data_IF_893818694230
#
_entry.id   IF_893818694230
#
_cell.length_a   1.000
_cell.length_b   1.000
_cell.length_c   1.000
_cell.angle_alpha   90.00
_cell.angle_beta   90.00
_cell.angle_gamma   90.00
#
_symmetry.space_group_name_H-M   'P 1'
#
loop_
_entity.id
_entity.type
_entity.pdbx_description
1 polymer ?
#
# COMPACT_ATOMS: atom_id res chain seq x y z
N UNK A 1 -32.33 -26.80 3.44
CA UNK A 1 -32.13 -25.84 4.29
C UNK A 1 -31.55 -24.59 3.47
N UNK A 2 -32.09 -23.61 2.96
CA UNK A 2 -31.60 -22.46 2.43
C UNK A 2 -30.66 -21.88 2.51
N UNK A 3 -29.50 -22.11 1.27
CA UNK A 3 -27.98 -21.54 1.51
C UNK A 3 -27.88 -19.82 2.47
N UNK A 4 -27.23 -18.90 3.42
CA UNK A 4 -27.67 -18.30 4.30
C UNK A 4 -26.79 -17.22 3.09
N UNK A 5 -27.57 -15.90 2.75
CA UNK A 5 -26.78 -14.96 1.98
C UNK A 5 -25.30 -14.77 2.02
N UNK A 6 -24.29 -14.49 1.47
CA UNK A 6 -23.21 -14.18 1.40
C UNK A 6 -22.86 -12.81 2.16
N UNK A 7 -22.40 -12.94 2.96
CA UNK A 7 -21.81 -11.78 3.96
C UNK A 7 -21.09 -10.13 3.47
N UNK A 8 -21.18 -9.19 3.67
CA UNK A 8 -20.07 -8.45 3.47
C UNK A 8 -20.00 -7.58 5.03
N UNK A 9 -18.47 -6.36 4.84
CA UNK A 9 -18.76 -5.79 5.64
C UNK A 9 -18.57 -4.29 5.15
N UNK A 10 -19.91 -3.20 5.43
CA UNK A 10 -20.18 -2.23 5.31
C UNK A 10 -20.05 -1.05 6.37
N UNK A 11 -19.41 0.29 5.25
CA UNK A 11 -19.18 1.29 6.12
C UNK A 11 -20.57 2.10 5.74
N UNK A 12 -21.02 2.49 7.04
CA UNK A 12 -22.44 3.20 6.91
C UNK A 12 -22.12 4.88 6.68
N UNK A 13 -23.55 5.55 6.77
CA UNK A 13 -23.22 6.88 6.87
C UNK A 13 -22.75 7.59 7.80
N UNK A 14 -23.16 6.88 9.03
CA UNK A 14 -22.68 7.52 10.35
C UNK A 14 -21.29 6.90 10.82
N UNK A 15 -20.69 6.29 9.85
CA UNK A 15 -19.15 5.65 10.07
C UNK A 15 -18.97 4.44 10.91
N UNK A 16 -20.27 3.68 11.21
CA UNK A 16 -20.71 2.36 11.82
C UNK A 16 -20.50 1.11 10.71
N UNK A 17 -19.19 -0.29 10.98
CA UNK A 17 -19.04 -0.99 10.56
C UNK A 17 -20.15 -1.99 10.84
N UNK A 18 -20.48 -2.51 9.87
CA UNK A 18 -21.96 -3.06 9.80
C UNK A 18 -21.51 -4.51 8.85
N UNK A 19 -22.36 -5.91 9.44
CA UNK A 19 -22.10 -7.13 8.66
C UNK A 19 -23.45 -6.59 7.46
N UNK A 20 -23.71 -6.73 6.33
CA UNK A 20 -24.60 -6.75 5.71
C UNK A 20 -24.79 -8.05 4.56
N UNK A 21 -25.98 -8.81 4.26
CA UNK A 21 -25.91 -9.86 3.31
C UNK A 21 -26.02 -8.81 1.92
N UNK A 22 -25.11 -9.58 1.14
CA UNK A 22 -25.25 -9.43 -0.50
C UNK A 22 -26.18 -10.09 -0.90
N UNK A 23 -27.01 -9.21 -1.49
CA UNK A 23 -28.42 -9.89 -2.02
C UNK A 23 -28.20 -9.79 -3.72
N UNK A 24 -27.12 -8.50 -4.46
CA UNK A 24 -27.24 -8.15 -5.82
C UNK A 24 -26.42 -9.59 -6.26
N UNK A 25 -26.55 -9.22 -7.79
CA UNK A 25 -25.70 -10.58 -8.87
C UNK A 25 -25.14 -9.41 -9.42
N UNK A 26 -23.69 -9.60 -9.58
CA UNK A 26 -22.58 -9.08 -10.64
C UNK A 26 -22.31 -9.45 -11.35
N UNK A 27 -22.31 -8.29 -12.80
CA UNK A 27 -21.95 -8.84 -14.21
C UNK A 27 -20.80 -7.98 -14.20
N UNK A 28 -19.98 -8.49 -15.41
CA UNK A 28 -18.55 -8.10 -15.70
C UNK A 28 -19.11 -7.47 -17.57
N UNK A 29 -17.84 -6.38 -17.35
CA UNK A 29 -17.97 -5.91 -19.15
C UNK A 29 -16.69 -5.50 -19.34
N UNK A 30 -16.52 -4.96 -20.44
CA UNK A 30 -15.18 -4.83 -20.78
C UNK A 30 -14.08 -5.62 -20.85
N UNK A 31 -12.83 -4.89 -20.23
CA UNK A 31 -11.80 -5.46 -19.04
C UNK A 31 -11.97 -6.40 -17.90
N UNK A 32 -13.62 -6.36 -17.39
CA UNK A 32 -13.78 -6.78 -15.98
C UNK A 32 -13.15 -7.94 -16.16
N UNK A 33 -13.23 -8.33 -14.20
CA UNK A 33 -13.36 -10.08 -13.79
C UNK A 33 -14.12 -9.83 -12.63
N UNK A 34 -15.05 -11.32 -12.84
CA UNK A 34 -15.53 -11.27 -11.15
C UNK A 34 -14.90 -12.29 -10.71
N UNK A 35 -14.21 -11.85 -9.39
CA UNK A 35 -13.13 -12.46 -8.94
C UNK A 35 -14.06 -13.30 -7.72
N UNK A 36 -13.87 -14.63 -7.37
CA UNK A 36 -14.28 -15.09 -5.94
C UNK A 36 -13.03 -15.02 -4.69
N UNK A 37 -13.43 -13.91 -4.25
CA UNK A 37 -12.66 -13.78 -2.63
C UNK A 37 -11.65 -15.31 -2.00
N UNK A 38 -10.85 -15.32 -2.06
CA UNK A 38 -9.90 -15.71 -0.78
C UNK A 38 -9.54 -15.67 -0.01
N UNK A 39 -8.99 -14.34 -0.17
CA UNK A 39 -9.03 -13.31 1.48
C UNK A 39 -8.69 -11.47 0.63
N UNK A 40 -8.58 -11.25 1.17
CA UNK A 40 -9.16 -9.37 1.06
C UNK A 40 -8.54 -8.71 2.61
N UNK A 41 -7.21 -8.13 1.72
CA UNK A 41 -6.65 -7.30 3.05
C UNK A 41 -6.93 -6.37 3.68
N UNK A 42 -6.52 -6.03 5.06
CA UNK A 42 -6.91 -5.27 5.80
C UNK A 42 -5.96 -3.62 5.50
N UNK A 43 -6.79 -2.67 5.26
CA UNK A 43 -5.90 -1.44 5.32
C UNK A 43 -6.48 -0.19 6.25
N UNK A 44 -5.53 0.86 6.53
CA UNK A 44 -5.93 1.79 7.17
C UNK A 44 -7.37 2.09 6.66
N UNK A 45 -7.42 2.33 5.02
CA UNK A 45 -8.68 3.16 4.05
C UNK A 45 -9.53 2.75 4.35
N UNK A 46 -9.52 1.30 4.84
CA UNK A 46 -10.89 0.34 5.28
C UNK A 46 -11.84 1.26 5.84
N UNK A 47 -11.43 1.98 6.70
CA UNK A 47 -12.00 3.16 7.93
C UNK A 47 -11.90 4.14 7.57
N UNK A 48 -10.78 4.38 7.28
CA UNK A 48 -10.69 6.28 7.44
C UNK A 48 -10.47 6.54 6.55
N UNK A 49 -10.83 6.20 4.96
CA UNK A 49 -11.87 7.08 4.21
C UNK A 49 -13.15 7.85 4.71
N UNK A 50 -13.70 7.54 5.56
CA UNK A 50 -14.81 7.96 6.39
C UNK A 50 -14.78 9.78 6.68
N UNK A 51 -13.52 9.66 7.41
CA UNK A 51 -12.97 11.15 7.80
C UNK A 51 -12.62 12.30 6.74
N UNK A 52 -12.58 11.14 5.51
CA UNK A 52 -12.36 12.08 4.13
C UNK A 52 -14.10 12.03 3.28
N UNK A 53 -14.68 11.85 4.18
CA UNK A 53 -16.41 11.56 3.32
C UNK A 53 -16.73 11.15 2.75
N UNK A 54 -16.02 9.89 2.48
CA UNK A 54 -16.51 8.77 1.91
C UNK A 54 -17.32 7.57 3.10
N UNK A 55 -18.08 6.81 2.70
CA UNK A 55 -18.79 6.35 3.34
C UNK A 55 -20.39 5.61 2.48
N UNK A 56 -21.00 4.79 3.41
CA UNK A 56 -22.17 4.28 2.04
C UNK A 56 -21.12 3.25 1.15
N UNK A 57 -20.60 2.62 1.44
CA UNK A 57 -20.29 1.45 0.79
C UNK A 57 -19.22 -0.15 1.47
N UNK A 58 -19.38 -0.88 0.74
CA UNK A 58 -18.50 -2.15 0.97
C UNK A 58 -16.75 -1.86 1.05
N UNK A 59 -16.45 -2.45 2.36
CA UNK A 59 -15.11 -2.17 2.34
C UNK A 59 -14.57 -2.75 1.91
N UNK A 60 -12.89 -2.83 1.89
CA UNK A 60 -11.80 -3.58 1.56
C UNK A 60 -11.19 -3.28 0.04
N UNK A 61 -9.80 -2.93 -0.24
CA UNK A 61 -9.98 -2.14 -1.30
C UNK A 61 -8.75 -3.51 -2.17
N UNK A 62 -7.97 -4.88 -1.35
CA UNK A 62 -7.02 -5.33 -1.98
C UNK A 62 -7.63 -7.15 -1.34
N UNK A 63 -7.28 -7.64 -2.83
CA UNK A 63 -7.94 -9.11 -2.18
C UNK A 63 -6.67 -9.81 -3.10
N UNK A 64 -6.90 -11.10 -3.00
CA UNK A 64 -6.89 -12.19 -3.88
C UNK A 64 -7.95 -13.01 -3.61
N UNK A 65 -8.07 -14.27 -4.95
CA UNK A 65 -8.97 -14.91 -5.31
C UNK A 65 -8.52 -16.07 -6.65
N UNK A 66 -9.85 -16.00 -7.14
CA UNK A 66 -9.68 -17.08 -8.24
C UNK A 66 -10.75 -16.40 -9.56
N UNK A 67 -10.83 -15.80 -10.62
CA UNK A 67 -11.78 -15.65 -11.75
C UNK A 67 -12.79 -16.55 -11.86
N UNK A 68 -13.99 -15.91 -11.86
CA UNK A 68 -15.28 -16.80 -12.15
C UNK A 68 -16.12 -16.76 -13.39
N UNK A 69 -15.85 -15.11 -13.80
CA UNK A 69 -16.17 -14.62 -15.06
C UNK A 69 -15.75 -13.35 -15.42
N UNK A 70 -14.95 -13.35 -16.89
CA UNK A 70 -14.32 -12.55 -17.54
C UNK A 70 -15.19 -11.75 -18.42
N UNK A 71 -15.11 -10.39 -18.83
CA UNK A 71 -15.85 -9.46 -19.80
C UNK A 71 -14.85 -10.17 -21.13
N UNK A 72 -15.43 -9.32 -22.13
CA UNK A 72 -14.80 -9.91 -23.59
C UNK A 72 -13.37 -9.09 -24.00
N UNK A 73 -13.41 -8.36 -23.07
CA UNK A 73 -11.47 -7.59 -23.19
C UNK A 73 -10.73 -8.34 -22.08
N UNK A 74 -10.59 -8.82 -21.10
CA UNK A 74 -10.09 -9.14 -20.35
C UNK A 74 -9.10 -10.10 -20.58
N UNK A 75 -7.67 -10.10 -20.33
CA UNK A 75 -6.47 -10.26 -20.38
C UNK A 75 -6.45 -11.80 -19.69
N UNK A 76 -7.72 -12.10 -19.11
CA UNK A 76 -7.43 -13.54 -17.34
C UNK A 76 -8.16 -14.20 -18.18
N UNK A 77 -8.47 -15.62 -17.55
CA UNK A 77 -9.33 -16.48 -17.75
C UNK A 77 -9.95 -16.75 -16.79
N UNK A 78 -11.19 -17.57 -16.67
CA UNK A 78 -11.99 -18.29 -15.79
C UNK A 78 -10.89 -19.56 -14.86
N UNK A 79 -10.85 -19.53 -13.49
CA UNK A 79 -9.78 -20.26 -13.14
C UNK A 79 -8.60 -20.09 -12.99
N UNK A 80 -8.16 -18.35 -13.49
CA UNK A 80 -7.18 -17.65 -12.87
C UNK A 80 -6.90 -17.69 -11.36
N UNK A 81 -5.76 -18.17 -10.58
CA UNK A 81 -5.39 -17.28 -9.34
C UNK A 81 -5.13 -15.72 -9.43
N UNK A 82 -5.42 -14.74 -9.14
CA UNK A 82 -5.10 -13.35 -9.14
C UNK A 82 -5.07 -12.53 -7.77
N UNK A 83 -4.44 -12.04 -7.88
CA UNK A 83 -4.42 -10.73 -6.59
C UNK A 83 -4.33 -9.65 -7.33
N UNK A 84 -4.94 -8.29 -6.61
CA UNK A 84 -5.04 -6.90 -6.94
C UNK A 84 -5.62 -5.98 -5.81
N UNK A 85 -5.82 -5.07 -6.65
CA UNK A 85 -6.71 -3.76 -5.84
C UNK A 85 -8.18 -3.68 -6.42
N UNK A 86 -8.75 -2.67 -6.00
CA UNK A 86 -9.83 -2.34 -6.19
C UNK A 86 -9.94 -0.86 -6.21
N UNK A 87 -10.14 -0.02 -7.03
CA UNK A 87 -10.15 1.41 -7.15
C UNK A 87 -11.35 2.07 -6.23
N UNK A 88 -10.98 3.11 -6.02
CA UNK A 88 -11.63 3.98 -5.06
C UNK A 88 -12.50 5.22 -6.27
N UNK A 89 -13.56 4.57 -6.45
CA UNK A 89 -14.54 5.76 -7.05
C UNK A 89 -15.47 6.42 -6.31
N UNK A 90 -16.49 7.04 -6.98
CA UNK A 90 -17.12 7.93 -6.14
C UNK A 90 -18.79 8.06 -7.18
N UNK A 91 -19.69 7.96 -6.77
CA UNK A 91 -19.87 6.74 -5.92
C UNK A 91 -19.21 5.30 -5.46
N UNK A 92 -18.69 4.78 -4.56
CA UNK A 92 -18.26 3.26 -4.62
C UNK A 92 -19.32 2.76 -5.08
N UNK A 93 -19.22 1.43 -5.99
CA UNK A 93 -20.49 0.68 -6.51
C UNK A 93 -20.24 -0.72 -5.55
N UNK A 94 -21.12 -1.19 -4.72
CA UNK A 94 -21.46 -2.49 -3.95
C UNK A 94 -20.33 -3.50 -4.41
N UNK A 95 -20.62 -3.84 -5.81
CA UNK A 95 -19.45 -4.82 -6.69
C UNK A 95 -17.52 -4.34 -6.17
N UNK A 96 -17.18 -3.47 -5.53
CA UNK A 96 -15.96 -3.50 -5.87
C UNK A 96 -15.69 -3.20 -4.38
N UNK A 97 -16.00 -3.08 -3.80
CA UNK A 97 -15.74 -3.40 -2.00
C UNK A 97 -14.86 -4.66 -1.72
N UNK A 98 -13.74 -4.95 -1.06
CA UNK A 98 -13.27 -6.33 -1.17
C UNK A 98 -13.41 -7.23 -0.24
N UNK A 99 -13.80 -6.63 1.41
CA UNK A 99 -14.45 -7.85 2.48
C UNK A 99 -16.24 -7.82 1.85
N UNK A 100 -15.97 -8.74 0.68
CA UNK A 100 -17.15 -9.72 0.26
C UNK A 100 -16.70 -10.38 -0.15
N UNK A 101 -17.80 -11.59 -0.55
CA UNK A 101 -17.22 -13.00 -1.45
C UNK A 101 -17.00 -13.10 -3.05
N UNK A 102 -17.93 -11.65 -3.56
CA UNK A 102 -17.61 -11.70 -5.14
C UNK A 102 -16.92 -10.19 -5.10
N UNK A 103 -16.26 -10.49 -5.97
CA UNK A 103 -15.63 -8.48 -6.57
C UNK A 103 -15.87 -8.61 -7.96
N UNK A 104 -16.18 -7.33 -8.31
CA UNK A 104 -15.95 -6.98 -10.10
C UNK A 104 -14.96 -6.30 -10.00
N UNK A 105 -13.29 -6.60 -10.32
CA UNK A 105 -12.34 -6.36 -10.82
C UNK A 105 -11.70 -5.53 -12.39
N UNK A 106 -10.80 -5.06 -12.35
CA UNK A 106 -10.26 -4.50 -13.63
C UNK A 106 -9.15 -5.20 -13.81
N UNK A 107 -9.28 -5.88 -15.08
CA UNK A 107 -7.99 -6.54 -15.61
C UNK A 107 -6.58 -5.25 -15.45
N UNK A 108 -6.73 -4.51 -15.81
CA UNK A 108 -5.20 -3.85 -15.69
C UNK A 108 -5.16 -3.50 -13.68
N UNK A 109 -5.66 -3.72 -12.84
CA UNK A 109 -5.16 -3.82 -11.45
C UNK A 109 -5.49 -5.00 -10.62
N UNK A 110 -5.16 -6.43 -11.45
CA UNK A 110 -4.88 -7.51 -11.39
C UNK A 110 -3.68 -7.83 -11.78
N UNK A 111 -3.02 -8.93 -11.27
CA UNK A 111 -1.67 -9.75 -11.40
C UNK A 111 -2.16 -11.01 -11.20
N UNK A 112 -1.58 -12.16 -11.51
CA UNK A 112 -1.54 -13.16 -11.46
C UNK A 112 -0.85 -14.08 -10.22
N UNK A 113 -1.02 -14.79 -9.79
CA UNK A 113 -0.52 -15.40 -8.18
C UNK A 113 0.63 -16.21 -9.05
N UNK A 114 2.06 -15.40 -8.54
CA UNK A 114 3.48 -16.49 -9.50
C UNK A 114 3.33 -18.09 -8.63
N UNK A 115 3.87 -18.67 -9.35
CA UNK A 115 3.83 -19.81 -8.79
C UNK A 115 5.10 -20.38 -7.59
N UNK A 116 4.29 -21.03 -6.46
CA UNK A 116 4.93 -20.78 -5.41
C UNK A 116 4.85 -20.01 -4.04
N UNK A 117 3.75 -19.00 -4.66
CA UNK A 117 3.36 -17.83 -3.78
C UNK A 117 1.96 -18.11 -3.25
N UNK A 118 1.73 -18.46 -1.75
CA UNK A 118 0.00 -18.51 -1.65
C UNK A 118 -1.01 -17.33 -1.55
N UNK A 119 -2.00 -17.69 -1.71
CA UNK A 119 -3.26 -16.68 -2.46
C UNK A 119 -3.11 -16.35 -0.61
N UNK A 120 -3.37 -16.44 0.47
CA UNK A 120 -3.02 -15.38 1.28
C UNK A 120 -1.66 -14.67 1.37
N UNK A 121 -0.55 -14.87 1.19
CA UNK A 121 0.54 -13.86 1.20
C UNK A 121 0.25 -13.09 0.08
N UNK A 122 -0.09 -13.23 -1.19
CA UNK A 122 -0.27 -12.48 -2.26
C UNK A 122 -1.37 -11.66 -2.23
N UNK A 123 -2.69 -11.79 -1.34
CA UNK A 123 -3.38 -10.74 -0.56
C UNK A 123 -3.05 -9.69 -0.16
N UNK A 124 -2.13 -9.76 0.58
CA UNK A 124 -1.78 -8.31 1.42
C UNK A 124 -0.54 -7.15 0.71
N UNK A 125 -0.40 -7.84 -0.73
CA UNK A 125 1.07 -7.19 -1.58
C UNK A 125 0.67 -5.85 -2.28
N UNK A 126 -0.67 -5.95 -2.83
CA UNK A 126 -0.93 -5.33 -4.01
C UNK A 126 -1.12 -3.64 -3.92
N UNK A 127 -1.95 -3.07 -2.65
CA UNK A 127 -2.05 -2.22 -2.25
C UNK A 127 -0.76 -1.45 -1.68
N UNK A 128 0.04 -2.00 -0.87
CA UNK A 128 1.11 -1.56 -0.38
C UNK A 128 2.40 -1.28 -1.11
N UNK A 129 2.33 -1.89 -1.95
CA UNK A 129 3.48 -2.40 -3.28
C UNK A 129 3.18 -0.94 -3.94
N UNK A 130 2.09 -1.07 -4.65
CA UNK A 130 1.48 0.27 -5.47
C UNK A 130 1.61 1.69 -4.39
N UNK A 131 1.64 1.79 -3.60
CA UNK A 131 1.45 2.55 -3.21
C UNK A 131 2.68 3.48 -2.65
N UNK A 132 3.96 1.93 -2.07
CA UNK A 132 5.13 2.44 -2.36
C UNK A 132 6.05 2.74 -3.71
N UNK A 133 5.24 2.39 -4.68
CA UNK A 133 5.97 2.63 -6.03
C UNK A 133 5.66 3.63 -6.36
N UNK A 134 4.68 4.27 -6.11
CA UNK A 134 3.98 5.37 -6.67
C UNK A 134 4.76 6.84 -5.70
N UNK A 135 5.32 6.51 -4.59
CA UNK A 135 6.25 7.52 -4.28
C UNK A 135 7.57 7.66 -4.63
N UNK A 136 8.05 6.27 -4.51
CA UNK A 136 9.06 6.57 -5.04
C UNK A 136 9.88 6.52 -6.77
N UNK A 137 8.98 6.33 -7.07
CA UNK A 137 8.85 6.28 -9.27
C UNK A 137 8.50 7.25 -9.78
N UNK A 138 6.97 7.76 -9.12
CA UNK A 138 6.15 8.84 -9.31
C UNK A 138 6.65 10.17 -8.94
N UNK A 139 6.03 9.86 -7.66
CA UNK A 139 6.44 11.31 -6.45
C UNK A 139 7.81 11.90 -6.26
N UNK A 140 8.79 10.92 -5.79
CA UNK A 140 10.39 11.17 -6.12
C UNK A 140 11.20 11.00 -7.35
N UNK A 141 10.10 10.34 -8.26
CA UNK A 141 10.79 10.26 -9.68
C UNK A 141 12.41 9.32 -9.67
N UNK A 142 12.28 8.20 -8.79
CA UNK A 142 13.20 7.45 -9.16
C UNK A 142 13.13 6.68 -10.44
N UNK A 143 14.37 5.76 -11.27
CA UNK A 143 14.03 5.12 -12.48
C UNK A 143 14.30 4.19 -11.62
N UNK A 144 13.85 3.54 -12.65
CA UNK A 144 14.25 1.69 -12.72
C UNK A 144 14.26 0.97 -14.23
N UNK A 145 15.54 1.21 -15.04
CA UNK A 145 15.90 0.80 -16.13
C UNK A 145 15.97 -0.06 -16.62
N UNK A 146 15.69 -1.20 -15.53
CA UNK A 146 15.42 -2.80 -15.73
C UNK A 146 14.14 -3.12 -15.78
N UNK A 147 13.44 -2.19 -15.74
CA UNK A 147 11.95 -2.36 -16.42
C UNK A 147 11.72 -1.31 -17.00
N UNK A 148 12.49 -1.13 -17.84
CA UNK A 148 12.25 0.03 -18.65
C UNK A 148 11.17 1.25 -17.92
N UNK A 149 11.24 1.77 -16.93
CA UNK A 149 10.91 2.86 -16.16
C UNK A 149 12.60 3.94 -16.09
N UNK A 150 12.15 5.30 -16.63
CA UNK A 150 13.34 6.16 -16.59
C UNK A 150 13.00 6.86 -15.28
N UNK A 151 14.10 7.34 -14.92
CA UNK A 151 13.93 8.34 -13.92
C UNK A 151 15.16 8.65 -13.57
N UNK A 152 15.80 9.29 -12.12
CA UNK A 152 16.99 9.57 -11.03
C UNK A 152 17.44 8.37 -11.08
N UNK A 153 18.77 8.16 -11.66
CA UNK A 153 19.88 7.25 -11.16
C UNK A 153 19.71 6.89 -10.01
N UNK A 154 19.44 5.46 -9.35
CA UNK A 154 19.91 5.37 -7.86
C UNK A 154 21.23 5.25 -7.69
N UNK A 155 21.84 4.87 -8.34
CA UNK A 155 23.71 5.09 -7.98
C UNK A 155 24.29 6.34 -6.93
N UNK A 156 24.63 6.18 -6.11
CA UNK A 156 25.17 6.83 -5.25
C UNK A 156 24.04 7.76 -4.44
N UNK A 157 23.09 7.35 -4.19
CA UNK A 157 21.94 8.29 -3.40
C UNK A 157 21.21 6.88 -2.18
N UNK A 158 20.73 7.66 -1.77
CA UNK A 158 20.44 7.19 -0.23
C UNK A 158 18.63 7.71 -0.21
N UNK A 159 17.99 7.31 0.81
CA UNK A 159 16.50 7.48 0.92
C UNK A 159 16.19 6.99 2.29
N UNK A 160 15.41 8.00 2.93
CA UNK A 160 15.25 7.74 4.59
C UNK A 160 13.87 7.20 4.21
N UNK A 161 13.46 6.67 4.62
CA UNK A 161 11.51 5.78 4.83
C UNK A 161 11.71 5.73 6.48
N UNK A 162 10.50 7.10 6.89
CA UNK A 162 10.19 7.62 7.87
C UNK A 162 9.08 6.24 8.47
N UNK A 163 9.38 5.47 8.92
CA UNK A 163 7.94 4.21 9.40
C UNK A 163 8.34 2.87 8.72
N UNK A 164 9.31 2.50 8.71
CA UNK A 164 9.61 1.23 7.70
C UNK A 164 8.82 0.39 8.46
N UNK A 165 8.46 0.08 9.47
CA UNK A 165 7.66 -1.04 9.82
C UNK A 165 6.25 -1.33 9.18
N UNK A 166 5.56 -0.23 8.63
CA UNK A 166 4.43 -0.28 7.89
C UNK A 166 4.24 -0.97 6.77
N UNK A 167 3.23 -1.73 6.42
CA UNK A 167 3.17 -2.91 5.30
C UNK A 167 3.99 -1.53 4.02
N UNK A 168 3.34 -0.70 3.61
CA UNK A 168 4.04 0.52 2.26
C UNK A 168 5.47 0.88 3.20
N UNK A 169 5.86 1.02 4.01
CA UNK A 169 7.30 1.17 4.82
C UNK A 169 8.17 -0.41 4.00
N UNK A 170 7.91 -1.07 4.44
CA UNK A 170 8.32 -2.87 4.26
C UNK A 170 8.51 -2.35 2.64
N UNK A 171 7.30 -2.89 2.11
CA UNK A 171 7.45 -2.34 0.42
C UNK A 171 8.07 -1.32 0.08
N UNK A 172 8.84 -0.40 0.48
CA UNK A 172 9.38 0.76 0.11
C UNK A 172 10.73 0.26 0.19
N UNK A 173 11.42 -0.36 1.34
CA UNK A 173 12.62 -0.97 1.66
C UNK A 173 13.09 -1.75 0.47
N UNK A 174 12.04 -3.04 -0.38
CA UNK A 174 12.44 -3.63 -0.69
C UNK A 174 12.65 -3.31 -2.61
N UNK A 175 11.12 -2.28 -2.33
CA UNK A 175 11.58 -1.15 -3.79
C UNK A 175 12.61 -0.40 -3.90
N UNK A 176 13.59 0.06 -3.11
CA UNK A 176 14.60 0.91 -2.96
C UNK A 176 15.58 0.15 -3.26
N UNK A 177 15.88 -1.09 -2.64
CA UNK A 177 16.77 -1.99 -2.72
C UNK A 177 16.79 -2.82 -4.05
N UNK A 178 15.97 -3.32 -4.50
CA UNK A 178 15.41 -3.77 -6.10
C UNK A 178 16.22 -2.04 -7.11
N UNK A 179 15.43 -1.28 -6.90
CA UNK A 179 16.10 -0.58 -7.66
C UNK A 179 17.61 -0.07 -7.31
N UNK A 180 18.23 -0.98 -6.68
CA UNK A 180 19.61 -0.21 -6.64
C UNK A 180 20.12 0.42 -5.72
N UNK A 181 19.11 1.47 -4.81
CA UNK A 181 19.51 1.88 -3.94
C UNK A 181 20.69 1.67 -2.72
N UNK A 182 22.01 1.85 -2.37
CA UNK A 182 22.91 1.11 -1.42
C UNK A 182 22.82 1.65 -0.01
N UNK A 183 21.76 2.89 0.06
CA UNK A 183 21.85 3.88 1.45
C UNK A 183 20.38 3.33 1.66
N UNK A 184 19.64 2.87 2.62
CA UNK A 184 18.01 2.49 2.49
C UNK A 184 18.08 3.29 4.15
N UNK A 185 17.84 4.03 4.46
CA UNK A 185 17.46 4.61 5.95
C UNK A 185 16.58 4.25 6.40
N UNK A 186 16.13 3.62 7.71
CA UNK A 186 14.84 3.67 8.06
C UNK A 186 14.43 3.55 9.28
N UNK A 187 13.58 4.42 10.11
CA UNK A 187 12.89 4.63 11.35
C UNK A 187 11.91 3.26 11.79
N UNK A 188 11.95 2.89 12.65
CA UNK A 188 11.23 1.82 13.60
C UNK A 188 11.82 1.54 14.83
N UNK A 189 10.74 1.38 15.60
CA UNK A 189 10.89 0.52 17.09
C UNK A 189 12.14 -0.34 16.68
N UNK A 190 12.90 -0.67 17.60
CA UNK A 190 13.93 -0.98 17.55
C UNK A 190 14.15 -2.82 17.45
N UNK A 191 13.03 -3.35 17.99
CA UNK A 191 12.40 -4.76 17.75
C UNK A 191 12.36 -5.24 16.50
N UNK A 192 12.23 -4.08 15.56
CA UNK A 192 11.98 -4.25 14.02
C UNK A 192 12.85 -4.59 13.39
N UNK A 193 14.00 -4.19 13.95
CA UNK A 193 15.70 -3.40 12.84
C UNK A 193 15.81 -4.93 12.64
N UNK A 194 16.00 -5.93 12.94
CA UNK A 194 16.70 -6.91 12.11
C UNK A 194 16.00 -7.57 11.09
N UNK A 195 14.66 -7.76 11.41
CA UNK A 195 13.61 -8.08 10.32
C UNK A 195 13.84 -6.93 8.81
N UNK A 196 13.66 -5.40 9.28
CA UNK A 196 13.95 -4.98 8.19
C UNK A 196 14.99 -4.74 7.38
N UNK A 197 16.04 -4.85 8.06
CA UNK A 197 17.90 -5.29 7.17
C UNK A 197 17.49 -6.44 6.64
N UNK A 198 17.68 -7.64 6.98
CA UNK A 198 16.65 -8.61 5.77
C UNK A 198 15.41 -8.26 4.17
N UNK A 199 14.92 -7.26 4.31
CA UNK A 199 13.88 -6.30 3.25
C UNK A 199 15.15 -5.62 3.00
N UNK A 200 16.11 -5.39 3.49
CA UNK A 200 17.07 -4.28 2.44
C UNK A 200 17.52 -3.46 3.15
N UNK A 201 16.86 -2.91 4.68
CA UNK A 201 17.04 -1.68 5.13
C UNK A 201 18.87 -1.62 5.31
N UNK A 202 19.48 -0.55 5.17
CA UNK A 202 20.93 -0.72 5.57
C UNK A 202 21.34 -0.25 6.76
N UNK A 203 20.33 1.12 7.07
CA UNK A 203 20.64 1.80 8.41
C UNK A 203 19.23 1.65 9.33
N UNK A 204 19.08 1.24 10.95
CA UNK A 204 17.93 1.17 11.31
C UNK A 204 17.70 2.23 12.38
N UNK A 205 17.23 3.26 12.71
CA UNK A 205 16.81 3.94 13.71
C UNK A 205 15.91 4.05 14.29
N UNK A 206 16.33 4.10 15.79
CA UNK A 206 14.88 3.67 16.88
C UNK A 206 14.06 5.41 16.95
N UNK A 207 12.73 5.74 16.19
CA UNK A 207 12.36 6.63 16.20
C UNK A 207 11.58 7.39 17.66
N UNK A 208 11.81 6.09 18.33
CA UNK A 208 11.38 6.80 20.47
C UNK A 208 13.10 7.47 20.63
N UNK A 209 13.85 6.87 20.12
CA UNK A 209 15.20 8.26 20.41
C UNK A 209 14.76 9.66 20.58
N UNK A 210 15.59 10.33 21.40
CA UNK A 210 15.74 12.01 21.20
C UNK A 210 16.50 12.34 20.66
N UNK A 211 17.35 11.34 19.99
CA UNK A 211 18.62 11.95 19.33
C UNK A 211 18.69 11.31 17.75
N UNK A 212 17.12 10.59 17.47
CA UNK A 212 16.77 10.14 16.49
C UNK A 212 17.39 10.72 14.89
N UNK A 213 17.05 12.13 14.77
CA UNK A 213 17.40 13.34 13.72
C UNK A 213 18.86 13.07 13.83
N UNK A 214 19.56 13.40 15.24
CA UNK A 214 21.28 13.89 15.01
C UNK A 214 21.79 12.89 14.55
N UNK A 215 21.17 11.52 15.01
CA UNK A 215 22.14 9.73 14.25
C UNK A 215 21.46 9.86 13.33
N UNK A 216 20.80 10.30 12.54
CA UNK A 216 20.54 9.98 10.80
C UNK A 216 21.35 11.16 10.37
N UNK A 217 21.54 12.05 10.62
CA UNK A 217 22.50 13.35 10.14
C UNK A 217 24.06 13.00 10.40
N UNK A 218 24.38 12.43 11.74
CA UNK A 218 25.62 12.23 11.98
C UNK A 218 26.14 10.80 10.68
N UNK A 219 24.85 9.83 11.15
CA UNK A 219 25.51 8.81 9.91
C UNK A 219 25.35 9.62 8.60
N UNK A 220 24.62 10.14 7.81
CA UNK A 220 25.15 10.71 6.68
C UNK A 220 26.15 11.08 6.18
N UNK A 221 27.05 11.90 7.21
CA UNK A 221 27.94 12.61 7.12
C UNK A 221 28.90 11.96 7.21
N UNK A 222 28.73 10.99 7.94
CA UNK A 222 29.53 9.97 8.24
C UNK A 222 30.43 9.38 7.04
N UNK A 223 28.91 8.86 6.35
CA UNK A 223 28.82 7.98 4.75
C UNK A 223 29.46 8.86 3.57
N UNK A 224 29.36 10.48 3.78
CA UNK A 224 29.51 11.35 2.84
C UNK A 224 27.95 11.68 2.34
N UNK A 225 27.20 11.01 2.73
CA UNK A 225 25.72 10.82 1.50
C UNK A 225 24.40 12.39 1.94
N UNK A 226 24.60 12.90 1.19
CA UNK A 226 23.35 13.44 1.40
C UNK A 226 22.28 13.05 0.91
N UNK A 227 20.94 13.05 1.66
CA UNK A 227 19.98 12.15 0.94
C UNK A 227 18.54 13.44 0.09
N UNK A 228 18.51 13.12 -0.84
CA UNK A 228 17.36 13.91 -1.42
C UNK A 228 15.73 13.19 -1.36
N UNK A 229 15.87 12.30 -0.73
CA UNK A 229 14.92 11.45 -0.92
C UNK A 229 14.25 10.99 0.05
N UNK A 230 13.08 11.31 0.88
CA UNK A 230 12.25 10.84 2.17
C UNK A 230 10.87 10.58 1.72
N UNK A 231 10.57 9.25 2.42
CA UNK A 231 8.96 8.79 2.15
C UNK A 231 8.53 9.28 3.54
N UNK A 232 7.92 9.46 3.55
CA UNK A 232 6.59 9.20 5.40
C UNK A 232 5.67 8.09 5.28
N UNK A 233 5.51 7.59 6.14
CA UNK A 233 4.22 6.56 6.28
C UNK A 233 3.33 7.07 7.75
N UNK A 234 2.38 7.22 8.25
CA UNK A 234 1.16 7.74 9.18
C UNK A 234 2.18 6.97 10.17
N UNK A 235 1.95 7.88 11.65
CA UNK A 235 2.43 7.24 12.65
C UNK A 235 1.84 8.21 14.06
N UNK A 236 0.53 7.65 13.33
CA UNK A 236 -0.59 8.20 14.33
C UNK A 236 -0.84 9.61 14.78
N UNK A 237 -1.54 10.29 15.36
CA UNK A 237 -1.50 11.75 16.07
C UNK A 237 -0.37 12.28 16.59
N UNK A 238 0.39 13.33 16.17
CA UNK A 238 1.65 13.96 16.93
C UNK A 238 0.93 14.09 18.60
N UNK A 239 1.59 13.48 19.45
CA UNK A 239 1.27 14.05 20.86
C UNK A 239 1.64 15.26 21.02
N UNK A 240 1.16 15.85 21.80
CA UNK A 240 1.11 17.63 21.89
C UNK A 240 2.65 17.84 22.79
N UNK A 241 3.30 18.38 22.17
CA UNK A 241 4.85 19.17 22.04
C UNK A 241 6.21 17.73 21.49
N UNK A 242 5.90 17.16 20.97
CA UNK A 242 6.48 16.60 19.70
C UNK A 242 6.15 16.70 18.47
N UNK A 243 7.85 17.16 17.82
CA UNK A 243 7.73 17.91 16.42
C UNK A 243 7.14 16.37 15.17
N UNK A 244 5.79 16.99 14.67
CA UNK A 244 5.46 15.91 13.63
C UNK A 244 6.36 14.98 12.99
N UNK A 245 5.92 14.02 12.45
CA UNK A 245 6.64 12.83 11.42
C UNK A 245 7.13 13.74 10.46
N UNK A 246 6.55 14.48 9.34
CA UNK A 246 7.05 15.49 8.40
C UNK A 246 8.07 16.43 8.56
N UNK A 247 7.81 16.94 9.70
CA UNK A 247 9.41 17.70 10.58
C UNK A 247 10.64 17.23 10.88
N UNK A 248 10.21 16.22 11.23
CA UNK A 248 11.42 14.69 12.07
C UNK A 248 11.89 14.94 10.55
N UNK A 249 10.92 14.22 9.48
CA UNK A 249 11.76 14.03 8.03
C UNK A 249 12.25 14.93 7.63
N UNK A 250 12.44 15.89 7.52
CA UNK A 250 12.62 17.41 7.05
C UNK A 250 14.27 17.63 7.63
N UNK A 251 13.79 17.67 8.37
CA UNK A 251 15.12 18.29 10.02
C UNK A 251 15.92 17.14 9.69
N UNK A 252 15.85 15.59 9.86
CA UNK A 252 16.90 14.54 9.51
C UNK A 252 17.21 14.63 8.30
N UNK A 253 17.01 15.21 6.84
CA UNK A 253 17.40 15.23 5.77
C UNK A 253 18.27 16.35 5.30
N UNK A 254 18.13 17.48 6.52
CA UNK A 254 18.53 18.55 6.45
C UNK A 254 18.22 19.37 4.77
N UNK A 255 18.15 20.06 5.03
CA UNK A 255 17.76 21.56 3.93
C UNK A 255 19.14 20.96 2.68
N UNK A 256 18.71 20.41 1.68
CA UNK A 256 19.68 19.98 0.41
C UNK A 256 18.79 20.32 -1.02
N UNK A 257 19.47 20.97 -1.74
CA UNK A 257 18.91 21.11 -3.33
C UNK A 257 18.61 19.96 -3.83
N UNK A 258 17.12 19.94 -4.47
CA UNK A 258 16.78 18.76 -5.21
C UNK A 258 16.00 17.97 -4.11
N UNK A 259 15.69 18.21 -2.94
CA UNK A 259 14.88 17.47 -1.70
C UNK A 259 13.52 17.09 -2.47
N UNK A 260 13.23 15.66 -2.50
CA UNK A 260 12.48 15.10 -3.06
C UNK A 260 11.36 14.58 -1.96
N UNK A 261 10.43 14.52 -1.54
CA UNK A 261 9.55 14.20 -0.34
C UNK A 261 7.79 13.51 -1.11
N UNK A 262 8.15 12.74 -0.09
CA UNK A 262 6.60 11.88 -0.26
C UNK A 262 6.01 11.38 0.78
N UNK A 263 5.16 11.64 0.72
CA UNK A 263 4.02 10.86 2.32
C UNK A 263 2.31 9.95 1.31
N UNK A 264 2.38 9.53 2.38
CA UNK A 264 0.87 8.35 2.30
C UNK A 264 -0.28 9.45 3.06
N UNK A 265 -0.38 10.26 3.66
CA UNK A 265 -1.38 11.34 4.25
C UNK A 265 -1.14 12.95 3.53
N UNK A 266 -1.65 13.16 3.75
CA UNK A 266 -1.78 14.96 3.08
C UNK A 266 -0.50 15.70 4.02
N UNK A 267 0.11 16.44 3.76
CA UNK A 267 0.63 17.26 4.45
C UNK A 267 0.36 18.93 3.69
N UNK A 268 -0.97 18.74 3.99
CA UNK A 268 -1.22 20.42 3.92
C UNK A 268 -0.48 21.65 3.94
N UNK A 269 0.42 21.99 5.05
CA UNK A 269 1.07 22.66 5.83
C UNK A 269 2.30 22.99 4.85
N UNK A 270 3.23 21.77 3.88
CA UNK A 270 3.98 22.12 3.42
C UNK A 270 3.87 20.77 2.06
N UNK A 271 3.89 22.15 0.69
CA UNK A 271 4.08 21.50 -0.49
C UNK A 271 4.92 21.52 -0.89
N UNK A 272 6.26 20.78 -0.02
CA UNK A 272 7.30 20.22 -0.80
C UNK A 272 6.77 18.37 -0.42
N UNK A 273 6.37 18.16 0.17
CA UNK A 273 6.14 16.58 0.12
C UNK A 273 4.41 16.51 -1.20
N UNK A 274 4.55 15.48 -1.71
CA UNK A 274 3.88 14.97 -2.74
C UNK A 274 3.61 13.34 -1.98
N UNK A 275 2.01 13.98 -2.37
CA UNK A 275 1.02 12.66 -1.97
C UNK A 275 1.08 11.32 -2.94
N UNK A 276 1.82 10.13 -2.63
CA UNK A 276 1.11 9.06 -3.26
C UNK A 276 0.40 8.09 -2.63
N UNK A 277 -0.30 7.33 -3.58
CA UNK A 277 -1.97 6.53 -3.77
C UNK A 277 -1.14 5.04 -4.40
N UNK A 278 -2.11 4.38 -3.55
CA UNK A 278 -1.92 2.86 -4.43
C UNK A 278 -2.77 3.05 -5.75
N UNK A 279 -4.00 3.69 -6.20
CA UNK A 279 -4.13 4.18 -7.15
C UNK A 279 -4.74 5.12 -7.86
N UNK A 280 -4.74 6.09 -8.81
CA UNK A 280 -5.53 7.48 -9.11
C UNK A 280 -6.09 7.01 -10.92
N UNK A 281 -7.43 7.66 -11.42
CA UNK A 281 -7.22 7.82 -12.72
C UNK A 281 -6.21 8.82 -12.68
N UNK A 282 -6.04 8.53 -14.70
CA UNK A 282 -5.65 9.83 -15.23
C UNK A 282 -6.24 10.82 -15.21
N UNK A 283 -5.43 11.47 -14.82
CA UNK A 283 -5.78 13.12 -14.77
C UNK A 283 -6.86 13.84 -13.38
N UNK A 284 -7.01 12.70 -12.91
CA UNK A 284 -7.93 12.98 -11.10
C UNK A 284 -6.03 13.71 -10.22
N UNK A 285 -7.14 14.83 -9.35
CA UNK A 285 -6.26 15.24 -8.83
C UNK A 285 -6.29 14.38 -7.37
N UNK A 286 -4.94 14.24 -6.43
CA UNK A 286 -5.28 14.03 -5.25
C UNK A 286 -5.74 14.76 -3.95
N UNK A 287 -5.38 14.26 -2.82
CA UNK A 287 -6.24 15.27 -1.46
C UNK A 287 -5.44 16.52 -0.97
N UNK A 288 -4.12 16.40 -2.04
CA UNK A 288 -3.42 17.87 -2.08
C UNK A 288 -3.47 18.60 -3.46
N UNK A 289 -4.22 18.84 -3.91
CA UNK A 289 -4.35 19.43 -5.50
C UNK A 289 -3.70 18.87 -6.26
N UNK A 290 -2.76 18.04 -6.47
CA UNK A 290 -1.61 17.56 -7.33
C UNK A 290 -2.57 16.48 -8.61
N UNK A 291 -2.18 17.03 -9.76
CA UNK A 291 -2.88 16.42 -11.30
C UNK A 291 -2.08 14.93 -10.78
N UNK A 292 -2.53 13.71 -11.11
CA UNK A 292 -2.04 12.25 -11.72
C UNK A 292 -1.41 12.32 -12.95
N UNK A 293 -0.46 12.31 -13.07
CA UNK A 293 0.63 12.06 -14.48
C UNK A 293 -0.16 10.83 -15.29
N UNK A 294 -0.07 10.83 -16.24
CA UNK A 294 -1.01 10.03 -16.81
C UNK A 294 -0.39 8.72 -16.77
N UNK A 295 1.09 8.17 -17.17
CA UNK A 295 1.96 7.41 -17.17
C UNK A 295 2.02 6.76 -16.19
N UNK A 296 1.69 7.34 -14.55
CA UNK A 296 1.61 6.78 -13.40
C UNK A 296 1.59 5.42 -13.45
N UNK A 297 0.41 5.03 -13.52
CA UNK A 297 -0.42 3.65 -13.43
C UNK A 297 0.50 2.94 -14.08
N UNK A 298 1.02 3.17 -15.75
CA UNK A 298 1.82 1.99 -16.35
C UNK A 298 3.02 1.84 -15.94
N UNK A 299 3.92 3.08 -15.33
CA UNK A 299 5.07 3.04 -14.56
C UNK A 299 5.01 2.07 -13.38
N UNK A 300 3.90 2.02 -13.08
CA UNK A 300 3.80 1.17 -11.15
C UNK A 300 3.72 -0.44 -11.88
N UNK A 301 2.71 -0.52 -12.97
CA UNK A 301 2.00 -1.73 -13.66
C UNK A 301 4.15 -2.17 -13.89
N UNK A 302 4.65 -1.69 -15.10
CA UNK A 302 5.55 -2.37 -15.73
C UNK A 302 6.89 -3.02 -14.42
N UNK A 303 7.05 -1.92 -13.26
CA UNK A 303 7.52 -2.07 -11.64
C UNK A 303 7.33 -3.26 -11.28
N UNK A 304 6.01 -3.56 -11.86
CA UNK A 304 5.71 -5.05 -10.11
C UNK A 304 5.55 -6.11 -11.56
N UNK A 305 5.14 -5.99 -13.06
CA UNK A 305 5.38 -7.24 -13.30
C UNK A 305 7.02 -7.76 -13.65
N UNK A 306 8.03 -6.63 -13.49
CA UNK A 306 9.15 -6.94 -13.59
C UNK A 306 9.72 -7.87 -12.11
N UNK A 307 9.11 -7.22 -11.36
CA UNK A 307 9.53 -8.21 -9.77
C UNK A 307 8.68 -9.53 -9.35
N UNK A 308 7.26 -9.62 -10.22
CA UNK A 308 6.77 -10.62 -10.08
C UNK A 308 7.07 -11.51 -11.16
N UNK A 309 8.21 -11.42 -12.11
CA UNK A 309 8.50 -12.21 -13.04
C UNK A 309 10.24 -12.65 -12.64
N UNK A 310 10.47 -11.95 -11.43
CA UNK A 310 11.79 -12.53 -10.47
C UNK A 310 11.36 -13.71 -10.62
N UNK A 311 12.61 -14.61 -9.94
CA UNK A 311 12.65 -16.10 -9.74
C UNK A 311 12.51 -15.66 -8.06
N UNK A 312 13.62 -14.77 -7.77
CA UNK A 312 13.78 -14.83 -6.48
C UNK A 312 13.45 -13.21 -5.40
N UNK A 313 12.73 -12.47 -6.67
CA UNK A 313 12.11 -10.97 -6.40
C UNK A 313 10.61 -10.93 -5.84
N UNK A 314 9.99 -11.94 -5.26
CA UNK A 314 8.64 -11.55 -4.91
C UNK A 314 8.36 -10.90 -3.58
N UNK A 315 8.09 -9.34 -3.71
CA UNK A 315 7.48 -8.67 -2.79
C UNK A 315 7.03 -9.25 -1.55
N UNK A 316 7.58 -9.53 -0.22
CA UNK A 316 6.92 -9.97 0.91
C UNK A 316 6.40 -9.11 2.20
N UNK A 317 5.44 -9.71 3.03
CA UNK A 317 5.20 -9.38 4.31
C UNK A 317 5.55 -10.46 5.53
N UNK A 318 6.57 -9.50 6.26
CA UNK A 318 6.92 -10.97 7.51
C UNK A 318 6.20 -11.92 8.03
N UNK A 319 4.96 -10.92 8.56
CA UNK A 319 3.71 -11.63 9.06
C UNK A 319 2.15 -11.36 8.69
N UNK A 320 1.99 -12.84 8.24
CA UNK A 320 0.55 -12.09 7.58
C UNK A 320 -0.60 -12.99 8.62
N UNK A 321 -0.92 -12.38 9.05
CA UNK A 321 -2.23 -12.74 9.87
C UNK A 321 -3.54 -12.91 9.08
N UNK A 322 -4.07 -14.16 9.72
CA UNK A 322 -5.48 -14.77 8.81
C UNK A 322 -6.64 -14.30 10.08
N UNK A 323 -7.50 -13.63 9.43
CA UNK A 323 -8.87 -13.25 10.36
C UNK A 323 -9.79 -14.22 9.64
N UNK A 324 -10.95 -14.76 10.74
CA UNK A 324 -11.61 -15.42 10.14
C UNK A 324 -13.39 -14.70 10.29
N UNK A 325 -13.98 -15.23 9.84
CA UNK A 325 -15.68 -14.05 10.28
C UNK A 325 -16.12 -12.29 10.12
N UNK A 326 -17.06 -12.00 9.90
CA UNK A 326 -17.40 -11.34 9.67
C UNK A 326 -17.00 -10.02 10.42
N UNK A 327 -17.33 -10.40 12.22
CA UNK A 327 -17.58 -9.51 12.74
C UNK A 327 -16.16 -9.70 13.56
N UNK A 328 -15.00 -10.59 13.35
CA UNK A 328 -13.75 -10.64 13.64
C UNK A 328 -12.79 -9.90 12.65
N UNK A 329 -13.55 -9.30 11.32
CA UNK A 329 -13.08 -9.24 10.22
C UNK A 329 -13.28 -7.07 10.69
N UNK A 330 -14.51 -7.23 11.33
CA UNK A 330 -14.48 -5.39 11.93
C UNK A 330 -13.60 -5.16 12.86
N UNK A 331 -13.35 -6.19 14.01
CA UNK A 331 -12.38 -5.43 14.68
C UNK A 331 -10.87 -5.42 14.43
N UNK A 332 -10.86 -6.23 13.41
CA UNK A 332 -9.49 -6.42 12.46
C UNK A 332 -9.05 -4.50 11.88
N UNK A 333 -10.34 -4.46 11.13
CA UNK A 333 -10.04 -2.98 10.61
C UNK A 333 -10.11 -1.62 11.38
N UNK A 334 -11.02 -2.34 12.46
CA UNK A 334 -10.77 -0.78 13.69
C UNK A 334 -9.11 -1.00 14.39
N UNK A 335 -8.82 -2.14 14.93
CA UNK A 335 -7.19 -1.85 15.17
C UNK A 335 -6.21 -1.34 13.82
N UNK A 336 -6.70 -1.72 12.52
CA UNK A 336 -5.44 -0.99 12.09
C UNK A 336 -5.54 0.32 11.47
N UNK A 337 -6.86 0.92 11.71
CA UNK A 337 -7.40 2.06 11.44
C UNK A 337 -6.93 2.62 13.20
N UNK A 338 -7.03 2.20 13.99
CA UNK A 338 -6.00 2.79 15.61
C UNK A 338 -4.97 2.99 14.94
N UNK A 339 -4.23 2.43 14.20
CA UNK A 339 -2.50 2.41 14.29
C UNK A 339 -1.48 1.13 14.61
N UNK A 340 -2.41 -0.17 15.49
CA UNK A 340 -1.84 -1.11 16.07
C UNK A 340 -0.79 -2.01 15.33
N UNK A 341 -0.83 -1.67 13.96
CA UNK A 341 0.13 -2.53 13.50
C UNK A 341 1.19 -2.22 13.37
N UNK A 342 2.16 -3.51 13.63
CA UNK A 342 3.48 -3.02 12.87
C UNK A 342 4.32 -4.47 12.82
N UNK A 343 4.58 -4.57 11.57
CA UNK A 343 5.49 -5.69 11.01
C UNK A 343 4.32 -7.02 10.34
N UNK A 344 3.27 -6.89 10.61
CA UNK A 344 2.04 -7.64 10.80
C UNK A 344 1.34 -6.82 10.07
N UNK A 345 0.23 -7.88 9.19
CA UNK A 345 -0.52 -7.52 8.20
C UNK A 345 -1.86 -8.36 8.28
N UNK A 346 -3.03 -7.65 8.33
CA UNK A 346 -4.06 -9.01 8.62
C UNK A 346 -4.89 -8.97 7.20
N UNK A 347 -5.31 -10.15 7.23
CA UNK A 347 -6.15 -10.36 5.79
C UNK A 347 -7.16 -11.48 6.34
N UNK A 348 -8.71 -11.15 6.09
CA UNK A 348 -10.32 -11.75 5.86
C UNK A 348 -10.19 -13.09 5.22
N UNK A 349 -10.23 -14.51 5.73
CA UNK A 349 -10.65 -15.62 4.94
C UNK A 349 -12.05 -15.30 4.46
N UNK A 350 -12.44 -15.67 3.29
CA UNK A 350 -13.70 -15.67 3.02
C UNK A 350 -13.67 -17.49 2.58
N UNK A 351 -15.47 -17.74 2.68
CA UNK A 351 -16.50 -16.74 2.93
C UNK A 351 -16.24 -16.33 4.25
N UNK A 352 -16.81 -15.00 4.17
CA UNK A 352 -16.99 -14.06 5.83
C UNK A 352 -18.25 -14.95 6.19
N UNK A 353 -17.78 -15.51 7.32
CA UNK A 353 -19.01 -16.51 8.22
C UNK A 353 -19.29 -16.27 9.53
#
# INVERSE_FOLDING_TARGET
MSAQAPKSIFLSAQGELLVQPVTETYTVQGSQCLVRVGYSAVNLCDYNFFYMGLNSFITGFEMSGTVEQTGPDSQFQVGDAVFGISPVITPMPSSHGTHQDLVVARSELLYKIPAGVSSKDASVICMPAHTAADALFNVIGMGLPVAGVPGIDPVGKGILIWGGASSVGMMAIQLAKAAGLQHVFVTASAKNHDILRELGATHCFDYRSRTVVEDIQQTQKTLGIYFNLGVRYFMGPPDAGIPSTPELTKSALGASEGLRLACTLPVYQDPAFGMCTSYRPSGSMNAMGATQDPDSAIRIRKIMDHLLAAKDGFLRLPVVTVVKGAEAGIEAIRRVAGGEMSLEKLTLKHPLE
#
